data_IF_738359717803
#
_entry.id   IF_738359717803
#
_cell.length_a   1.000
_cell.length_b   1.000
_cell.length_c   1.000
_cell.angle_alpha   90.00
_cell.angle_beta   90.00
_cell.angle_gamma   90.00
#
_symmetry.space_group_name_H-M   'P 1'
#
loop_
_entity.id
_entity.type
_entity.pdbx_description
1 polymer ?
#
# COMPACT_ATOMS: atom_id res chain seq x y z
N UNK A 1 -5.09 15.93 23.37
CA UNK A 1 -4.55 16.36 21.92
C UNK A 1 -3.58 14.82 21.45
N UNK A 2 -4.44 14.16 20.29
CA UNK A 2 -3.80 12.91 19.91
C UNK A 2 -2.26 13.45 18.98
N UNK A 3 -1.76 12.20 19.49
CA UNK A 3 0.01 12.37 19.05
C UNK A 3 0.12 12.15 17.73
N UNK A 4 1.09 12.96 17.32
CA UNK A 4 1.38 12.85 15.30
C UNK A 4 1.05 11.57 15.30
N UNK A 5 1.92 10.92 15.86
CA UNK A 5 1.90 9.03 15.29
C UNK A 5 0.86 8.41 15.19
N UNK A 6 -0.41 8.66 16.08
CA UNK A 6 -1.63 8.60 16.32
C UNK A 6 -2.44 8.84 15.19
N UNK A 7 -2.09 10.01 14.55
CA UNK A 7 -2.71 10.40 13.56
C UNK A 7 -2.23 9.99 12.28
N UNK A 8 -1.16 9.92 12.12
CA UNK A 8 -0.61 8.84 11.26
C UNK A 8 -1.24 8.01 10.26
N UNK A 9 -1.17 6.79 11.77
CA UNK A 9 -1.73 5.75 12.23
C UNK A 9 -3.02 5.30 11.58
N UNK A 10 -3.86 6.71 12.06
CA UNK A 10 -5.50 6.50 11.65
C UNK A 10 -5.56 6.55 10.44
N UNK A 11 -4.95 7.94 9.70
CA UNK A 11 -4.57 7.89 8.08
C UNK A 11 -4.44 6.66 7.32
N UNK A 12 -3.30 5.99 7.56
CA UNK A 12 -3.49 4.98 6.86
C UNK A 12 -4.24 3.76 6.90
N UNK A 13 -4.83 3.71 8.28
CA UNK A 13 -6.04 3.07 8.71
C UNK A 13 -7.15 3.60 7.50
N UNK A 14 -7.41 4.81 7.87
CA UNK A 14 -8.66 5.47 6.81
C UNK A 14 -8.32 5.23 5.36
N UNK A 15 -6.98 5.00 5.07
CA UNK A 15 -6.52 4.43 3.41
C UNK A 15 -7.44 3.05 3.37
N UNK A 16 -6.78 2.09 4.34
CA UNK A 16 -6.42 0.68 4.30
C UNK A 16 -8.88 0.80 4.62
N UNK A 17 -8.95 0.83 5.14
CA UNK A 17 -10.29 0.14 5.38
C UNK A 17 -11.84 1.35 5.20
N UNK A 18 -11.40 2.87 4.74
CA UNK A 18 -12.59 4.11 4.79
C UNK A 18 -12.75 4.51 5.70
N UNK A 19 -13.59 5.46 5.26
CA UNK A 19 -13.32 6.95 5.76
C UNK A 19 -12.09 8.53 5.53
N UNK A 20 -11.50 7.65 4.66
CA UNK A 20 -10.49 8.75 3.80
C UNK A 20 -11.35 9.76 3.07
N UNK A 21 -10.41 11.23 3.23
CA UNK A 21 -11.30 12.06 1.84
C UNK A 21 -11.40 11.77 0.83
N UNK A 22 -10.95 10.39 0.44
CA UNK A 22 -10.71 10.24 -1.63
C UNK A 22 -12.36 9.65 -1.54
N UNK A 23 -12.74 9.00 -0.42
CA UNK A 23 -14.11 8.31 -0.11
C UNK A 23 -13.84 6.87 -0.83
N UNK A 24 -12.83 6.56 -0.65
CA UNK A 24 -12.09 5.04 -1.51
C UNK A 24 -11.24 4.61 -0.34
N UNK A 25 -11.36 3.28 -0.27
CA UNK A 25 -10.35 2.42 0.74
C UNK A 25 -9.76 1.06 -0.73
N UNK A 26 -8.57 0.94 0.30
CA UNK A 26 -7.93 -0.20 -0.67
C UNK A 26 -8.98 -1.44 -0.43
N UNK A 27 -9.50 -1.83 0.88
CA UNK A 27 -10.18 -2.97 0.87
C UNK A 27 -11.40 -2.73 0.15
N UNK A 28 -12.25 -1.55 0.09
CA UNK A 28 -13.47 -1.71 -0.82
C UNK A 28 -13.38 -1.95 -2.28
N UNK A 29 -12.24 -1.24 -2.20
CA UNK A 29 -11.63 -1.69 -3.99
C UNK A 29 -11.32 -3.08 -4.14
N UNK A 30 -10.46 -3.47 -3.21
CA UNK A 30 -10.09 -4.87 -4.17
C UNK A 30 -11.14 -5.60 -3.69
N UNK A 31 -11.99 -5.52 -2.68
CA UNK A 31 -12.97 -6.96 -2.44
C UNK A 31 -13.64 -7.64 -3.17
N UNK A 32 -14.22 -6.91 -4.33
CA UNK A 32 -14.79 -7.53 -5.37
C UNK A 32 -13.87 -8.25 -6.65
N UNK A 33 -12.53 -7.72 -6.52
CA UNK A 33 -11.66 -8.13 -7.55
C UNK A 33 -11.31 -9.19 -7.52
N UNK A 34 -11.57 -10.45 -8.54
CA UNK A 34 -11.35 -11.66 -8.76
C UNK A 34 -9.78 -11.72 -9.36
N UNK A 35 -8.88 -12.87 -9.35
CA UNK A 35 -7.97 -12.97 -9.86
C UNK A 35 -7.64 -12.99 -11.48
N UNK A 36 -8.64 -13.21 -12.56
CA UNK A 36 -8.73 -12.78 -13.92
C UNK A 36 -8.91 -11.16 -13.56
N UNK A 37 -9.58 -10.63 -12.93
CA UNK A 37 -9.64 -9.22 -13.26
C UNK A 37 -8.20 -8.36 -12.93
N UNK A 38 -7.65 -9.03 -11.43
CA UNK A 38 -6.64 -8.63 -10.92
C UNK A 38 -5.31 -8.50 -12.10
N UNK A 39 -5.29 -9.69 -12.50
CA UNK A 39 -4.44 -9.96 -13.72
C UNK A 39 -4.77 -9.55 -15.13
N UNK A 40 -5.68 -8.80 -15.08
CA UNK A 40 -5.99 -8.51 -16.90
C UNK A 40 -4.93 -7.08 -16.91
N UNK A 41 -4.22 -7.57 -18.15
CA UNK A 41 -3.39 -6.26 -18.86
C UNK A 41 -3.70 -5.49 -19.77
N UNK A 42 -4.04 -4.46 -19.80
CA UNK A 42 -4.68 -3.52 -20.45
C UNK A 42 -3.29 -2.62 -21.18
N UNK A 43 -3.25 -2.58 -22.26
CA UNK A 43 -2.21 -2.01 -23.15
C UNK A 43 -1.35 -1.06 -22.26
N UNK A 44 -0.38 -0.70 -22.31
CA UNK A 44 0.25 0.36 -21.44
C UNK A 44 0.18 0.75 -20.16
N UNK A 45 -0.44 -0.16 -19.31
CA UNK A 45 -0.97 -0.25 -18.27
C UNK A 45 -0.41 -1.18 -17.14
N UNK A 46 -0.09 -1.11 -16.01
CA UNK A 46 0.18 -2.05 -14.91
C UNK A 46 -0.58 -2.72 -14.63
N UNK A 47 -1.14 -3.63 -14.10
CA UNK A 47 -2.23 -4.83 -13.99
C UNK A 47 -2.77 -4.32 -11.91
N UNK A 48 -4.04 -4.19 -12.08
CA UNK A 48 -4.42 -4.22 -10.28
C UNK A 48 -3.69 -5.14 -9.71
N UNK A 49 -3.05 -6.00 -10.00
CA UNK A 49 -2.15 -7.05 -9.19
C UNK A 49 -0.99 -6.73 -9.21
N UNK A 50 -0.35 -6.02 -9.62
CA UNK A 50 1.31 -5.31 -10.04
C UNK A 50 1.15 -4.06 -9.14
N UNK A 51 -0.17 -3.61 -9.25
CA UNK A 51 -0.12 -1.76 -8.29
C UNK A 51 -0.66 -2.48 -7.15
N UNK A 52 -0.88 -3.59 -6.72
CA UNK A 52 -1.39 -3.66 -5.56
C UNK A 52 -0.04 -4.39 -4.70
N UNK A 53 0.63 -5.12 -5.20
CA UNK A 53 2.12 -6.14 -5.08
C UNK A 53 3.22 -4.90 -4.64
N UNK A 54 3.13 -3.72 -5.37
CA UNK A 54 3.30 -2.33 -5.37
C UNK A 54 3.60 -1.85 -3.95
N UNK A 55 2.56 -1.19 -3.66
CA UNK A 55 1.69 -0.70 -2.88
C UNK A 55 2.51 -1.47 -1.42
N UNK A 56 2.01 -2.89 -1.41
CA UNK A 56 2.42 -3.82 -0.35
C UNK A 56 3.90 -3.90 -0.04
N UNK A 57 4.91 -3.56 -1.01
CA UNK A 57 6.23 -3.95 -1.43
C UNK A 57 6.89 -2.69 -0.69
N UNK A 58 6.31 -1.36 -0.41
CA UNK A 58 6.87 -0.36 0.46
C UNK A 58 5.95 0.09 1.50
N UNK A 59 4.90 -0.52 1.97
CA UNK A 59 4.03 -0.68 2.97
C UNK A 59 5.06 -1.44 4.20
N UNK A 60 5.59 -2.77 3.20
CA UNK A 60 6.65 -3.78 4.02
C UNK A 60 7.86 -3.31 4.59
N UNK A 61 8.74 -3.10 3.53
CA UNK A 61 10.01 -2.14 3.56
C UNK A 61 9.96 -0.92 4.62
N UNK A 62 8.72 -0.27 4.74
CA UNK A 62 8.98 0.82 5.64
C UNK A 62 8.79 0.45 7.00
N UNK A 63 7.58 -0.38 7.11
CA UNK A 63 7.44 -1.17 8.30
C UNK A 63 8.40 -1.69 8.98
N UNK A 64 9.67 -2.36 8.30
CA UNK A 64 10.29 -3.46 8.55
C UNK A 64 11.57 -2.36 9.35
N UNK A 65 11.86 -0.86 8.55
CA UNK A 65 12.94 -0.15 9.27
C UNK A 65 12.06 0.65 10.43
N UNK A 66 10.52 0.72 10.46
CA UNK A 66 9.96 0.92 11.34
C UNK A 66 10.50 -0.18 12.67
N UNK A 67 10.45 -1.31 12.74
CA UNK A 67 11.20 -2.38 13.71
C UNK A 67 12.55 -2.73 13.68
N UNK A 68 13.44 -1.32 13.07
CA UNK A 68 14.76 -1.56 13.71
C UNK A 68 15.47 -2.26 12.18
N UNK A 69 14.77 -2.95 11.68
CA UNK A 69 15.42 -3.68 10.30
C UNK A 69 16.40 -2.66 9.10
N UNK A 70 17.62 -2.92 8.57
CA UNK A 70 17.81 -2.01 7.33
C UNK A 70 16.71 -1.93 6.55
N UNK A 71 16.69 -0.85 5.53
CA UNK A 71 16.14 -0.59 4.25
C UNK A 71 16.49 -1.26 3.23
N UNK A 72 15.81 -2.51 2.84
CA UNK A 72 16.63 -3.44 1.95
C UNK A 72 15.80 -3.43 0.51
N UNK A 73 14.78 -2.67 0.85
CA UNK A 73 13.76 -2.34 -0.33
C UNK A 73 14.84 -1.52 -1.59
N UNK A 74 14.62 -1.99 -3.52
CA UNK A 74 14.94 -1.34 -4.46
C UNK A 74 13.97 -0.99 -5.19
N UNK A 75 13.68 -0.03 -6.03
CA UNK A 75 12.44 0.47 -6.84
C UNK A 75 12.81 -0.70 -8.07
N UNK A 76 13.64 -0.81 -8.83
CA UNK A 76 13.55 -1.87 -9.46
C UNK A 76 12.97 -3.82 -9.41
N UNK A 77 12.36 -3.95 -7.86
CA UNK A 77 12.27 -4.55 -7.86
C UNK A 77 10.88 -5.08 -7.37
N UNK A 78 9.97 -3.30 -7.39
CA UNK A 78 8.93 -3.31 -6.46
C UNK A 78 7.71 -3.05 -7.61
N UNK A 79 8.04 -3.86 -8.65
CA UNK A 79 7.06 -4.49 -9.55
C UNK A 79 7.26 -5.82 -10.10
N UNK A 80 8.05 -6.59 -8.82
CA UNK A 80 8.64 -7.81 -8.96
C UNK A 80 7.00 -8.53 -8.95
N UNK A 81 6.03 -8.58 -9.21
CA UNK A 81 5.09 -8.83 -8.67
C UNK A 81 4.92 -10.42 -9.08
N UNK A 82 3.95 -11.66 -7.77
CA UNK A 82 3.83 -12.87 -8.58
C UNK A 82 2.67 -13.20 -9.24
N UNK A 83 2.92 -14.36 -10.24
CA UNK A 83 2.19 -14.57 -11.11
C UNK A 83 0.89 -15.16 -10.74
N UNK A 84 -0.17 -14.48 -10.22
CA UNK A 84 -1.57 -15.71 -9.71
C UNK A 84 -2.35 -15.69 -11.04
N UNK A 85 -2.09 -16.64 -10.78
CA UNK A 85 -2.70 -18.14 -11.41
C UNK A 85 -4.20 -18.61 -11.02
N UNK A 86 -4.60 -17.88 -9.80
CA UNK A 86 -5.95 -18.72 -9.59
C UNK A 86 -6.50 -17.83 -8.49
N UNK A 87 -7.69 -17.90 -8.09
CA UNK A 87 -8.42 -17.33 -7.04
C UNK A 87 -7.38 -17.60 -5.80
N UNK A 88 -7.56 -18.49 -5.16
CA UNK A 88 -6.94 -18.87 -4.11
C UNK A 88 -5.50 -18.18 -4.00
N UNK A 89 -4.43 -18.25 -4.77
CA UNK A 89 -3.64 -17.53 -4.65
C UNK A 89 -3.76 -15.57 -5.17
N UNK A 90 -4.65 -15.34 -5.16
CA UNK A 90 -5.27 -13.99 -5.59
C UNK A 90 -5.68 -13.46 -3.94
N UNK A 91 -6.71 -14.62 -3.59
CA UNK A 91 -7.36 -13.97 -2.57
C UNK A 91 -6.18 -14.08 -1.11
N UNK A 92 -5.46 -15.00 -0.96
CA UNK A 92 -4.42 -15.48 -0.24
C UNK A 92 -3.53 -13.76 -0.28
N UNK A 93 -2.85 -13.43 -1.12
CA UNK A 93 -2.27 -11.99 -1.37
C UNK A 93 -3.11 -11.40 -0.94
N UNK A 94 -4.02 -10.35 -1.19
CA UNK A 94 -4.53 -9.44 -0.46
C UNK A 94 -5.16 -10.03 1.03
N UNK A 95 -5.26 -10.89 1.36
CA UNK A 95 -5.15 -11.21 3.31
C UNK A 95 -4.04 -10.90 3.18
N UNK A 96 -2.60 -11.30 3.00
CA UNK A 96 -1.14 -10.56 3.01
C UNK A 96 -1.07 -9.33 3.27
N UNK A 97 -1.60 -8.55 2.05
CA UNK A 97 -1.46 -7.26 1.84
C UNK A 97 -2.18 -6.29 3.24
N UNK A 98 -3.69 -6.94 4.25
CA UNK A 98 -3.75 -6.21 5.08
C UNK A 98 -3.35 -6.92 6.26
N UNK A 99 -2.56 -8.08 6.89
CA UNK A 99 -1.94 -8.44 7.78
C UNK A 99 -0.47 -7.24 7.88
N UNK A 100 -0.22 -6.89 6.72
CA UNK A 100 1.35 -6.16 6.36
C UNK A 100 0.66 -5.00 6.79
N UNK A 101 -0.48 -4.65 6.12
CA UNK A 101 -0.88 -3.10 6.91
C UNK A 101 -1.26 -2.97 8.12
N UNK A 102 -1.67 -4.16 8.74
CA UNK A 102 -2.07 -4.02 10.13
C UNK A 102 -0.84 -3.84 10.88
N UNK A 103 0.06 -4.70 10.86
CA UNK A 103 1.14 -4.44 11.26
C UNK A 103 2.02 -3.16 11.45
N UNK A 104 2.14 -2.69 10.42
CA UNK A 104 2.33 -0.90 9.82
C UNK A 104 1.93 -0.31 10.68
N UNK A 105 0.60 0.00 10.48
CA UNK A 105 -0.35 1.05 11.18
C UNK A 105 0.15 0.91 12.56
N UNK A 106 0.02 -0.39 13.08
CA UNK A 106 0.61 -0.52 14.85
C UNK A 106 1.77 0.36 15.12
N UNK A 107 2.77 -0.41 14.48
CA UNK A 107 4.40 0.38 14.53
C UNK A 107 4.49 1.85 14.55
N UNK A 108 3.73 2.22 13.64
CA UNK A 108 3.26 4.17 13.44
C UNK A 108 2.74 4.20 14.69
N UNK A 109 1.70 3.74 15.33
CA UNK A 109 0.79 4.22 16.75
C UNK A 109 1.77 4.21 17.73
N UNK A 110 2.56 2.93 17.75
CA UNK A 110 3.53 3.12 18.96
C UNK A 110 4.58 3.78 19.04
N UNK A 111 4.63 4.87 17.64
CA UNK A 111 6.09 5.19 17.39
C UNK A 111 6.14 6.57 17.76
N UNK A 112 7.38 6.56 19.23
CA UNK A 112 7.49 8.26 19.83
C UNK A 112 7.30 9.16 18.76
N UNK A 113 6.89 9.99 18.80
CA UNK A 113 6.53 11.59 17.99
C UNK A 113 7.94 11.88 17.83
N UNK A 114 9.12 12.39 18.37
CA UNK A 114 10.26 12.21 18.50
C UNK A 114 10.87 11.92 17.51
N UNK A 115 10.76 10.68 17.74
CA UNK A 115 11.05 9.62 16.36
C UNK A 115 10.85 9.89 15.12
N UNK A 116 9.87 11.08 14.59
CA UNK A 116 9.41 11.34 13.70
C UNK A 116 10.44 12.22 12.77
N UNK A 117 10.76 13.20 13.81
CA UNK A 117 11.98 14.18 12.93
C UNK A 117 13.09 13.35 13.09
N UNK A 118 13.77 12.19 13.24
CA UNK A 118 15.11 11.63 12.97
C UNK A 118 14.71 11.08 11.09
N UNK A 119 16.46 11.28 11.02
CA UNK A 119 16.98 10.77 9.61
C UNK A 119 16.30 9.39 9.85
N UNK A 120 15.52 8.56 8.63
CA UNK A 120 14.67 7.61 8.47
C UNK A 120 15.61 6.51 8.46
N UNK A 121 16.83 6.61 7.13
CA UNK A 121 18.20 5.47 7.28
C UNK A 121 19.30 6.42 7.14
N UNK A 122 19.23 7.63 6.28
CA UNK A 122 19.97 8.15 5.46
C UNK A 122 19.63 9.41 5.46
N UNK A 123 20.55 10.69 5.22
CA UNK A 123 19.82 12.19 5.07
C UNK A 123 18.98 12.35 3.53
N UNK A 124 19.57 11.35 2.75
CA UNK A 124 18.68 11.77 1.24
C UNK A 124 17.49 11.11 1.39
N UNK A 125 16.90 10.05 2.36
CA UNK A 125 15.35 10.36 2.55
C UNK A 125 15.16 10.69 3.20
N UNK A 126 15.44 11.85 4.32
CA UNK A 126 14.54 12.65 4.98
C UNK A 126 14.50 12.11 6.40
N UNK A 127 13.72 12.66 7.23
CA UNK A 127 13.09 11.63 8.56
C UNK A 127 11.96 11.17 8.49
N UNK A 128 11.13 10.47 9.58
CA UNK A 128 10.23 9.13 9.35
C UNK A 128 9.19 9.82 9.13
N UNK A 129 8.81 11.31 9.08
CA UNK A 129 7.56 11.71 9.27
C UNK A 129 7.21 11.96 7.45
N UNK A 130 8.57 12.33 6.71
CA UNK A 130 8.52 12.74 5.44
C UNK A 130 8.05 11.43 4.38
N UNK A 131 8.60 10.38 4.70
CA UNK A 131 8.86 8.94 4.43
C UNK A 131 7.27 8.30 4.67
N UNK A 132 6.55 8.59 5.72
CA UNK A 132 5.61 7.60 6.32
C UNK A 132 4.48 8.55 4.99
N UNK A 133 4.24 10.21 5.28
CA UNK A 133 3.56 11.12 4.61
C UNK A 133 3.48 10.35 3.50
N UNK A 134 4.90 10.48 2.26
CA UNK A 134 5.07 10.02 1.11
C UNK A 134 4.68 9.00 0.37
N UNK A 135 4.89 7.74 2.13
CA UNK A 135 4.14 6.59 1.67
C UNK A 135 2.73 6.18 1.08
N UNK A 136 1.76 7.14 2.29
CA UNK A 136 0.72 7.36 2.21
C UNK A 136 -0.07 8.21 0.84
N UNK A 137 0.61 8.98 0.14
CA UNK A 137 0.43 9.65 -0.58
C UNK A 137 0.57 9.01 -2.31
N UNK A 138 1.65 8.25 -2.25
CA UNK A 138 2.27 7.25 -3.16
C UNK A 138 1.17 6.02 -2.94
N UNK A 139 0.98 5.89 -1.70
CA UNK A 139 -0.78 4.51 -1.82
C UNK A 139 -1.97 5.12 -2.56
N UNK A 140 -2.26 6.66 -2.05
CA UNK A 140 -3.58 6.84 -2.81
C UNK A 140 -3.42 7.14 -3.84
N UNK A 141 -2.16 7.78 -4.42
CA UNK A 141 -1.77 7.93 -5.77
C UNK A 141 -2.13 6.33 -6.94
N UNK A 142 -1.49 5.50 -6.40
CA UNK A 142 -1.68 3.83 -6.75
C UNK A 142 -2.93 3.01 -6.67
N UNK A 143 -3.65 3.53 -5.34
CA UNK A 143 -5.42 3.19 -5.36
C UNK A 143 -5.78 4.04 -6.64
N UNK A 144 -5.26 5.18 -6.71
CA UNK A 144 -6.64 6.02 -7.44
C UNK A 144 -6.08 5.24 -9.41
N UNK A 145 -4.80 4.62 -9.49
CA UNK A 145 -5.05 3.71 -10.64
C UNK A 145 -5.74 2.46 -10.78
N UNK A 146 -5.49 1.81 -9.17
CA UNK A 146 -6.51 0.77 -9.26
C UNK A 146 -8.12 0.75 -9.25
N UNK A 147 -8.44 1.66 -9.02
CA UNK A 147 -9.52 2.31 -9.27
C UNK A 147 -10.42 2.53 -10.59
N UNK A 148 -9.43 3.64 -11.20
CA UNK A 148 -9.88 3.68 -13.26
C UNK A 148 -9.66 2.44 -14.16
N UNK A 149 -8.79 1.52 -13.11
CA UNK A 149 -7.79 0.00 -13.94
C UNK A 149 -9.64 -0.60 -14.03
N UNK A 150 -9.84 -1.01 -12.56
CA UNK A 150 -10.87 -2.13 -12.49
C UNK A 150 -12.44 -1.48 -13.60
N UNK A 151 -12.48 -0.09 -13.46
CA UNK A 151 -13.82 0.73 -13.75
C UNK A 151 -13.50 0.57 -15.65
N UNK A 152 -12.38 0.91 -16.36
CA UNK A 152 -11.82 0.44 -17.03
C UNK A 152 -11.88 -1.39 -17.75
N UNK A 153 -11.83 -1.93 -17.39
CA UNK A 153 -11.91 -3.31 -17.30
C UNK A 153 -13.15 -3.81 -17.68
N UNK A 154 -14.02 -3.40 -16.44
CA UNK A 154 -15.69 -3.65 -16.13
C UNK A 154 -16.42 -3.55 -17.41
N UNK A 155 -16.21 -1.96 -17.89
CA UNK A 155 -16.60 -1.45 -18.79
C UNK A 155 -16.71 -1.96 -20.52
N UNK A 156 -15.13 -2.55 -20.43
CA UNK A 156 -15.50 -3.98 -21.55
C UNK A 156 -15.67 -4.92 -21.56
N UNK A 157 -16.58 -5.41 -20.59
CA UNK A 157 -16.78 -6.90 -19.96
C UNK A 157 -15.79 -7.53 -20.13
N UNK A 158 -14.49 -7.59 -19.42
CA UNK A 158 -13.39 -8.19 -19.34
C UNK A 158 -12.69 -8.85 -18.24
N UNK A 159 -13.69 -8.68 -17.47
CA UNK A 159 -13.64 -9.65 -15.84
C UNK A 159 -13.76 -10.84 -15.64
#
# INVERSE_FOLDING_TARGET
>A
MKDISQQLARQLKEFLYGQSMTGSSLKNVLDDVGYREAVFLLDGFNTIAMLSYHINYYMKGVSDVLSGQPLVIRDKFSFDCPDFQTEIAWTAFKQEIFEVADVFAKRIEELDSAKLEESFTDNNYGNYFRNLIGLLEHSHYHLGQIVILKKMIRYKGLE
#
